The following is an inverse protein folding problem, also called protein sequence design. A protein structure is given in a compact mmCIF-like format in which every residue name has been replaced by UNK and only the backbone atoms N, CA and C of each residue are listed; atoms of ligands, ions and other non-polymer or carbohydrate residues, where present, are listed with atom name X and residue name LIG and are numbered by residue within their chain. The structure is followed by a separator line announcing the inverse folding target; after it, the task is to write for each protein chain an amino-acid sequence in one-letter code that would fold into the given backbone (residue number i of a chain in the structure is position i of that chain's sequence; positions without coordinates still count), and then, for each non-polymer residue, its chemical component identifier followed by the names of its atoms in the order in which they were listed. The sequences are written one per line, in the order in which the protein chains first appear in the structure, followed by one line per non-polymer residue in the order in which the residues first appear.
data_IF_077165437027
#
_entry.id   IF_077165437027
#
_cell.length_a   1.000
_cell.length_b   1.000
_cell.length_c   1.000
_cell.angle_alpha   90.00
_cell.angle_beta   90.00
_cell.angle_gamma   90.00
#
_symmetry.space_group_name_H-M   'P 1'
#
loop_
_entity.id
_entity.type
_entity.pdbx_description
1 polymer ?
#
# COMPACT_ATOMS: atom_id res chain seq x y z
N UNK A 1 7.10 -20.47 -27.47
CA UNK A 1 6.69 -20.56 -25.97
C UNK A 1 5.19 -19.89 -25.89
N UNK A 2 4.12 -21.34 -25.84
CA UNK A 2 2.45 -21.04 -25.22
C UNK A 2 2.78 -20.10 -23.58
N UNK A 3 2.18 -18.64 -24.30
CA UNK A 3 2.21 -17.94 -23.00
C UNK A 3 0.65 -18.54 -21.47
N UNK A 4 1.19 -19.20 -20.82
CA UNK A 4 -0.27 -19.56 -19.90
C UNK A 4 -1.45 -18.54 -19.74
N UNK A 5 -2.51 -18.88 -19.70
CA UNK A 5 -3.39 -18.23 -19.73
C UNK A 5 -3.64 -17.52 -18.58
N UNK A 6 -2.24 -17.64 -17.38
CA UNK A 6 -2.46 -17.11 -15.72
C UNK A 6 -0.99 -16.05 -15.78
N UNK A 7 -0.25 -15.62 -16.90
CA UNK A 7 0.51 -14.90 -17.00
C UNK A 7 0.20 -13.37 -16.63
N UNK A 8 0.36 -13.56 -14.94
CA UNK A 8 0.01 -12.32 -13.97
C UNK A 8 1.58 -10.96 -14.64
N UNK A 9 2.73 -11.76 -15.02
CA UNK A 9 3.71 -10.58 -15.29
C UNK A 9 2.80 -9.51 -16.86
N UNK A 10 2.16 -9.81 -17.43
CA UNK A 10 1.31 -8.97 -18.50
C UNK A 10 0.74 -8.08 -17.82
N UNK A 11 0.27 -8.36 -16.63
CA UNK A 11 -0.97 -7.37 -15.77
C UNK A 11 -0.42 -6.54 -14.93
N UNK A 12 1.30 -6.69 -14.31
CA UNK A 12 1.77 -5.98 -14.05
C UNK A 12 2.13 -4.45 -15.01
N UNK A 13 2.68 -4.59 -15.99
CA UNK A 13 2.12 -3.44 -16.98
C UNK A 13 0.92 -2.61 -17.73
N UNK A 14 -0.21 -3.44 -17.22
CA UNK A 14 -1.88 -2.58 -17.94
C UNK A 14 -2.71 -2.47 -16.41
N UNK A 15 -1.50 -2.27 -15.30
CA UNK A 15 -2.58 -1.73 -14.25
C UNK A 15 -1.93 -0.38 -14.28
N UNK A 16 -3.17 0.33 -14.49
CA UNK A 16 -3.72 1.50 -14.00
C UNK A 16 -3.59 2.02 -12.65
N UNK A 17 -1.79 2.54 -12.81
CA UNK A 17 -1.35 3.04 -11.77
C UNK A 17 -2.11 4.75 -11.08
N UNK A 18 -2.64 5.26 -12.14
CA UNK A 18 -3.23 6.53 -11.79
C UNK A 18 -3.57 7.09 -10.41
N UNK A 19 -4.82 5.53 -10.21
CA UNK A 19 -5.78 6.37 -9.13
C UNK A 19 -4.77 5.66 -7.83
N UNK A 20 -4.02 4.99 -8.10
CA UNK A 20 -2.82 4.74 -6.91
C UNK A 20 -2.16 5.97 -7.08
N UNK A 21 -1.49 6.28 -8.28
CA UNK A 21 -0.56 7.95 -7.98
C UNK A 21 -1.04 8.66 -7.50
N UNK A 22 -2.47 9.04 -7.63
CA UNK A 22 -3.20 10.49 -7.09
C UNK A 22 -3.65 9.90 -5.77
N UNK A 23 -4.16 9.06 -5.28
CA UNK A 23 -3.83 8.54 -3.49
C UNK A 23 -2.82 8.96 -3.16
N UNK A 24 -2.02 7.97 -3.98
CA UNK A 24 -0.36 8.72 -3.20
C UNK A 24 -0.04 10.01 -2.97
N UNK A 25 -0.27 10.85 -3.78
CA UNK A 25 -0.28 11.76 -4.76
C UNK A 25 -0.96 12.49 -2.96
N UNK A 26 -2.35 12.42 -2.76
CA UNK A 26 -3.08 13.12 -1.85
C UNK A 26 -2.49 12.75 0.01
N UNK A 27 -2.15 11.70 -0.23
CA UNK A 27 -2.30 11.01 1.32
C UNK A 27 -0.42 11.61 1.66
N UNK A 28 0.64 11.19 0.23
CA UNK A 28 1.80 12.13 -0.11
C UNK A 28 1.64 13.71 0.21
N UNK A 29 0.64 14.50 0.05
CA UNK A 29 0.19 15.94 0.04
C UNK A 29 1.61 16.67 0.39
N UNK A 30 2.84 17.38 0.03
CA UNK A 30 3.52 18.07 -0.26
C UNK A 30 4.74 16.84 -0.37
N UNK A 31 4.95 15.91 -1.29
CA UNK A 31 5.98 15.02 -1.75
C UNK A 31 6.46 14.53 -0.48
N UNK A 32 6.19 14.01 0.57
CA UNK A 32 6.24 13.58 1.92
C UNK A 32 7.32 12.08 1.66
N UNK A 33 8.24 11.90 2.00
CA UNK A 33 9.24 10.47 1.52
C UNK A 33 8.30 9.26 2.53
N UNK A 34 8.69 8.35 1.99
CA UNK A 34 8.12 6.92 2.58
C UNK A 34 9.07 6.78 3.58
N UNK A 35 8.02 6.38 4.94
CA UNK A 35 9.61 6.25 6.23
C UNK A 35 9.83 4.79 5.95
N UNK A 36 11.48 4.09 6.10
CA UNK A 36 11.61 2.73 5.84
C UNK A 36 11.63 2.18 7.21
N UNK A 37 11.52 1.65 8.11
CA UNK A 37 11.53 0.77 9.06
C UNK A 37 13.18 0.29 9.17
N UNK A 38 14.15 0.38 10.27
CA UNK A 38 15.10 -0.08 10.27
C UNK A 38 15.14 -1.67 10.33
N UNK A 39 15.58 -2.64 9.71
CA UNK A 39 15.57 -3.78 9.49
C UNK A 39 17.09 -4.24 9.58
N UNK A 40 17.50 -5.52 10.49
CA UNK A 40 19.15 -5.77 11.10
C UNK A 40 19.13 -6.60 11.40
N UNK A 41 20.31 -8.06 11.43
CA UNK A 41 20.23 -8.89 12.14
C UNK A 41 19.74 -9.56 13.56
N UNK A 42 19.38 -8.53 14.60
CA UNK A 42 18.19 -9.14 15.54
C UNK A 42 17.37 -8.98 15.03
N UNK A 43 16.45 -9.86 15.79
CA UNK A 43 15.08 -9.78 15.88
C UNK A 43 13.98 -8.92 16.22
N UNK A 44 14.47 -8.24 17.07
CA UNK A 44 13.73 -6.80 17.05
C UNK A 44 14.51 -5.62 17.35
N UNK A 45 14.06 -4.89 16.16
CA UNK A 45 14.81 -3.64 16.25
C UNK A 45 14.21 -2.55 17.09
N UNK A 46 13.97 -1.21 17.74
CA UNK A 46 13.19 -0.33 18.31
C UNK A 46 13.49 0.68 17.07
N UNK A 47 12.46 1.29 17.01
CA UNK A 47 12.02 2.30 16.30
C UNK A 47 11.56 3.24 16.44
N UNK A 48 12.11 4.28 17.08
CA UNK A 48 11.25 5.01 17.79
C UNK A 48 10.67 6.30 16.28
N UNK A 49 8.91 6.78 16.53
CA UNK A 49 8.19 7.56 16.05
C UNK A 49 7.27 8.13 16.29
N UNK A 50 7.17 9.15 16.27
CA UNK A 50 5.68 10.05 16.50
C UNK A 50 4.57 10.03 15.47
N UNK A 51 3.57 9.49 16.08
CA UNK A 51 2.52 9.89 14.96
C UNK A 51 2.21 11.65 14.95
N UNK A 52 1.87 12.25 13.99
CA UNK A 52 1.56 13.22 13.42
C UNK A 52 0.04 13.93 14.07
N UNK A 53 -0.39 15.01 13.89
CA UNK A 53 -1.52 15.20 15.18
C UNK A 53 -2.62 15.01 13.61
N UNK A 54 -3.81 15.15 13.65
CA UNK A 54 -4.95 15.22 12.67
C UNK A 54 -4.62 16.25 11.62
N UNK A 55 -5.05 16.11 10.08
CA UNK A 55 -5.20 17.14 9.45
C UNK A 55 -6.38 17.96 9.23
N UNK A 56 -6.09 18.83 8.93
CA UNK A 56 -8.16 19.57 8.20
C UNK A 56 -8.33 18.94 7.00
N UNK A 57 -9.44 18.16 7.18
CA UNK A 57 -10.37 17.41 5.92
C UNK A 57 -9.90 16.11 6.34
N UNK A 58 -9.46 15.84 7.13
CA UNK A 58 -9.21 13.85 7.51
C UNK A 58 -10.15 13.53 8.84
N UNK A 59 -10.59 12.78 8.85
CA UNK A 59 -11.29 12.49 9.84
C UNK A 59 -10.43 11.86 11.22
N UNK A 60 -9.30 10.80 10.90
CA UNK A 60 -8.47 10.47 11.38
C UNK A 60 -7.18 10.66 11.43
N UNK A 61 -5.78 10.80 12.32
CA UNK A 61 -4.61 11.27 11.75
C UNK A 61 -3.86 10.40 11.15
N UNK A 62 -4.88 9.15 10.25
CA UNK A 62 -4.33 8.03 9.60
C UNK A 62 -5.42 8.29 8.38
N UNK A 63 -5.15 7.32 7.18
CA UNK A 63 -6.15 6.86 6.67
C UNK A 63 -6.22 5.37 6.19
N UNK A 64 -7.04 4.68 5.78
CA UNK A 64 -7.60 3.30 6.12
C UNK A 64 -7.74 2.99 4.18
N UNK A 65 -6.83 2.72 3.60
CA UNK A 65 -6.98 2.16 2.32
C UNK A 65 -7.10 0.48 1.71
N UNK A 66 -7.90 -0.07 1.15
CA UNK A 66 -8.10 -1.37 0.30
C UNK A 66 -6.49 -1.04 -0.67
N UNK A 67 -5.96 -2.17 -0.57
CA UNK A 67 -4.85 -2.55 -1.51
C UNK A 67 -4.70 -3.69 -1.93
N UNK A 68 -4.34 -3.80 -3.11
CA UNK A 68 -3.83 -5.56 -3.61
C UNK A 68 -2.50 -5.32 -3.38
N UNK A 69 -1.47 -6.39 -3.60
CA UNK A 69 0.05 -6.48 -3.84
C UNK A 69 -0.05 -7.39 -5.05
N UNK A 70 0.72 -6.91 -6.30
CA UNK A 70 0.52 -7.02 -7.84
C UNK A 70 1.94 -7.35 -8.26
N UNK A 71 2.11 -8.67 -9.20
CA UNK A 71 3.31 -8.81 -9.72
C UNK A 71 4.49 -9.33 -8.96
N UNK A 72 5.74 -9.66 -9.27
CA UNK A 72 6.89 -10.43 -8.89
C UNK A 72 7.49 -9.02 -7.68
N UNK A 73 6.95 -7.93 -7.72
CA UNK A 73 7.98 -7.29 -6.62
C UNK A 73 6.81 -6.34 -5.40
N UNK A 74 5.71 -7.72 -5.14
CA UNK A 74 4.72 -6.74 -4.82
C UNK A 74 4.25 -5.62 -4.57
N UNK A 75 3.75 -5.01 -5.77
CA UNK A 75 3.51 -3.39 -5.80
C UNK A 75 2.30 -3.16 -5.51
N UNK A 76 2.13 -2.44 -4.68
CA UNK A 76 0.92 -2.28 -3.44
C UNK A 76 -0.03 -1.09 -4.97
N UNK A 77 -0.95 -1.19 -5.00
CA UNK A 77 -2.26 -0.70 -5.54
C UNK A 77 -3.58 -0.52 -4.96
N UNK A 78 -4.08 0.40 -5.22
CA UNK A 78 -5.43 0.68 -4.40
C UNK A 78 -6.63 -0.05 -5.06
N UNK A 79 -7.15 -0.55 -4.03
CA UNK A 79 -8.40 -1.65 -4.44
C UNK A 79 -9.74 -0.69 -4.67
N UNK A 80 -9.94 -0.23 -6.30
CA UNK A 80 -11.12 0.80 -6.68
C UNK A 80 -12.44 0.32 -6.07
N UNK A 81 -12.68 -0.85 -6.11
CA UNK A 81 -13.94 -1.60 -5.51
C UNK A 81 -14.01 -1.55 -4.32
N UNK A 82 -12.99 -2.01 -3.29
CA UNK A 82 -13.58 -1.85 -1.80
C UNK A 82 -13.62 -0.50 -1.53
N UNK A 83 -12.56 0.85 -2.20
CA UNK A 83 -12.75 1.83 -1.87
C UNK A 83 -14.01 2.67 -2.52
N UNK A 84 -14.95 1.88 -2.81
CA UNK A 84 -16.21 2.25 -3.99
C UNK A 84 -16.09 3.45 -4.94
N UNK A 85 -15.18 3.31 -5.44
CA UNK A 85 -14.75 4.29 -6.72
C UNK A 85 -14.77 3.61 -7.96
N UNK A 86 -15.11 2.10 -8.35
CA UNK A 86 -15.41 1.78 -9.49
C UNK A 86 -15.16 0.34 -9.21
N UNK A 87 -15.00 -0.41 -10.93
CA UNK A 87 -14.73 -1.60 -10.79
C UNK A 87 -12.96 -1.56 -10.83
N UNK A 88 -12.77 -2.85 -10.21
CA UNK A 88 -11.13 -3.14 -10.09
C UNK A 88 -10.79 -4.17 -10.73
N UNK A 89 -10.11 -4.50 -11.71
CA UNK A 89 -9.90 -5.20 -12.73
C UNK A 89 -9.39 -6.57 -11.92
N UNK A 90 -8.74 -6.24 -10.57
CA UNK A 90 -7.60 -7.48 -9.87
C UNK A 90 -8.66 -8.26 -8.97
N UNK A 91 -10.01 -7.30 -8.37
CA UNK A 91 -10.96 -8.19 -8.19
C UNK A 91 -11.62 -8.96 -9.08
N UNK A 92 -11.76 -8.54 -10.26
CA UNK A 92 -12.44 -9.65 -11.54
C UNK A 92 -11.31 -10.94 -11.86
N UNK A 93 -10.23 -10.38 -12.10
CA UNK A 93 -9.20 -11.64 -12.34
C UNK A 93 -9.43 -12.54 -11.24
N UNK A 94 -9.49 -12.05 -9.71
CA UNK A 94 -9.81 -13.08 -8.57
C UNK A 94 -10.47 -13.73 -8.95
N UNK A 95 -11.75 -12.97 -9.01
CA UNK A 95 -13.58 -13.71 -9.68
C UNK A 95 -13.24 -14.90 -10.82
N UNK A 96 -12.79 -14.65 -11.76
CA UNK A 96 -12.37 -15.73 -12.87
C UNK A 96 -10.97 -16.63 -12.26
N UNK A 97 -10.10 -16.37 -11.90
CA UNK A 97 -9.15 -17.78 -10.70
C UNK A 97 -9.68 -18.34 -10.22
N UNK A 98 -10.78 -17.81 -8.94
CA UNK A 98 -11.99 -18.78 -8.61
C UNK A 98 -12.59 -19.56 -9.07
N UNK A 99 -13.54 -18.82 -10.02
CA UNK A 99 -14.18 -19.94 -11.01
C UNK A 99 -13.64 -20.81 -11.78
N UNK A 100 -12.36 -20.39 -12.21
CA UNK A 100 -11.37 -21.60 -12.97
C UNK A 100 -11.00 -22.55 -11.87
N UNK A 101 -11.23 -22.51 -10.92
CA UNK A 101 -10.54 -23.56 -9.49
C UNK A 101 -9.45 -23.43 -9.53
N UNK A 102 -8.76 -22.41 -9.81
CA UNK A 102 -7.09 -21.49 -8.96
C UNK A 102 -7.40 -20.77 -8.16
N UNK A 103 -7.99 -21.55 -7.00
CA UNK A 103 -8.38 -20.32 -5.30
C UNK A 103 -7.17 -20.19 -4.73
N UNK A 104 -5.71 -20.92 -5.07
CA UNK A 104 -4.64 -20.04 -4.57
C UNK A 104 -4.19 -19.10 -5.05
N UNK A 105 -3.80 -18.66 -6.50
CA UNK A 105 -3.80 -17.36 -6.97
C UNK A 105 -4.91 -16.49 -7.18
N UNK A 106 -6.05 -16.90 -7.11
CA UNK A 106 -7.12 -15.96 -6.58
C UNK A 106 -7.02 -15.57 -5.06
N UNK A 107 -6.25 -15.91 -4.43
CA UNK A 107 -6.33 -15.80 -2.82
C UNK A 107 -5.08 -14.34 -2.97
N UNK A 108 -4.32 -14.70 -3.87
CA UNK A 108 -3.19 -13.94 -4.22
C UNK A 108 -3.45 -12.20 -4.28
N UNK A 109 -4.54 -12.71 -4.78
CA UNK A 109 -5.16 -10.93 -5.38
C UNK A 109 -6.29 -10.50 -4.45
N UNK A 110 -6.48 -11.41 -3.20
CA UNK A 110 -7.32 -10.76 -2.27
C UNK A 110 -6.63 -8.91 -2.19
N UNK A 111 -7.83 -8.29 -1.53
CA UNK A 111 -7.14 -6.64 -1.43
C UNK A 111 -7.07 -7.03 0.64
N UNK A 112 -5.95 -6.02 0.73
CA UNK A 112 -5.64 -6.19 2.33
C UNK A 112 -6.02 -4.60 2.22
N UNK A 113 -5.85 -4.51 3.79
CA UNK A 113 -6.49 -3.30 4.21
C UNK A 113 -5.08 -2.92 4.67
N UNK A 114 -4.47 -1.52 4.56
CA UNK A 114 -3.35 -1.29 5.07
C UNK A 114 -3.61 0.89 5.59
N UNK A 115 -2.85 0.91 6.31
CA UNK A 115 -2.89 2.23 7.60
C UNK A 115 -1.28 3.06 7.22
N UNK A 116 -1.86 4.49 5.95
CA UNK A 116 -1.21 4.98 5.93
C UNK A 116 -0.87 6.12 7.09
N UNK A 117 -0.25 6.49 7.70
CA UNK A 117 -0.11 7.37 8.74
C UNK A 117 1.42 8.83 8.15
N UNK A 118 1.14 9.54 8.74
CA UNK A 118 2.43 10.79 8.88
C UNK A 118 2.78 10.97 10.20
N UNK A 119 4.20 10.63 10.27
CA UNK A 119 5.17 10.60 11.36
C UNK A 119 6.20 11.24 11.03
N UNK A 120 6.81 11.52 12.41
CA UNK A 120 8.07 12.18 12.75
C UNK A 120 9.05 11.20 13.27
N UNK A 121 10.61 11.39 12.94
CA UNK A 121 11.33 10.30 13.82
C UNK A 121 11.11 10.69 14.76
N UNK A 122 11.78 10.50 15.97
CA UNK A 122 12.32 10.64 17.21
C UNK A 122 13.55 10.06 17.95
N UNK A 123 14.34 10.81 18.76
CA UNK A 123 15.02 9.86 19.53
C UNK A 123 14.56 8.98 20.74
N UNK A 124 15.75 8.23 21.71
CA UNK A 124 15.04 7.63 22.73
C UNK A 124 15.13 8.83 23.66
N UNK A 125 14.89 9.83 23.26
CA UNK A 125 14.52 10.80 24.68
C UNK A 125 13.59 11.71 24.05
N UNK A 126 12.69 11.04 23.35
CA UNK A 126 11.71 11.71 22.52
C UNK A 126 11.77 13.06 21.62
N UNK A 127 12.86 13.45 21.25
CA UNK A 127 12.96 14.63 20.68
C UNK A 127 12.99 14.45 19.00
N UNK A 128 13.14 15.29 18.86
CA UNK A 128 12.57 15.40 16.77
C UNK A 128 14.21 14.63 16.42
N UNK A 129 14.30 13.69 16.04
CA UNK A 129 15.77 13.03 15.15
C UNK A 129 16.32 13.57 14.01
N UNK A 130 15.05 14.23 12.87
CA UNK A 130 15.33 14.74 11.68
C UNK A 130 14.04 15.49 11.86
N UNK A 131 13.90 17.18 11.08
CA UNK A 131 12.93 18.29 11.04
C UNK A 131 12.42 17.46 9.52
N UNK A 132 11.89 16.82 9.47
CA UNK A 132 10.93 16.19 8.69
C UNK A 132 9.38 15.03 8.76
N UNK A 133 8.95 15.44 8.55
CA UNK A 133 7.42 14.25 8.31
C UNK A 133 7.44 13.45 6.70
N UNK A 134 7.40 12.06 7.18
CA UNK A 134 7.43 10.72 6.78
C UNK A 134 5.99 9.93 6.61
N UNK A 135 5.71 9.50 5.46
CA UNK A 135 4.33 8.29 5.25
C UNK A 135 5.29 7.15 5.55
N UNK A 136 4.32 6.93 6.69
CA UNK A 136 4.40 5.01 7.04
C UNK A 136 3.11 4.55 6.74
N UNK A 137 3.60 3.03 5.82
CA UNK A 137 2.58 2.55 5.50
C UNK A 137 2.61 0.83 6.23
#
# INVERSE_FOLDING_TARGET
MVKAKNDMSQWASEIDTEATRTLITELQTEGKPYDKLEVGDKKYITNYRRICPMRPGWQNPYQIVPVHYLGPNNRQVVCLKEAGIGECPACTLRWELEKGKDKQAGRGLRSSIRTFLNVVKIDADGNLAEDKVFLLS
#
